data_IF_863855472792
#
_entry.id   IF_863855472792
#
_cell.length_a   1.000
_cell.length_b   1.000
_cell.length_c   1.000
_cell.angle_alpha   90.00
_cell.angle_beta   90.00
_cell.angle_gamma   90.00
#
_symmetry.space_group_name_H-M   'P 1'
#
loop_
_entity.id
_entity.type
_entity.pdbx_description
1 polymer ?
#
# COMPACT_ATOMS: atom_id res chain seq x y z
N UNK A 1 17.69 -5.92 -20.06
CA UNK A 1 18.44 -5.38 -18.71
C UNK A 1 17.67 -4.55 -17.93
N UNK A 2 17.16 -5.13 -17.05
CA UNK A 2 16.33 -4.16 -15.82
C UNK A 2 17.14 -3.23 -15.19
N UNK A 3 16.56 -1.94 -14.91
CA UNK A 3 17.26 -1.28 -13.87
C UNK A 3 17.29 -1.68 -12.36
N UNK A 4 18.15 -1.67 -11.42
CA UNK A 4 18.32 -2.19 -10.43
C UNK A 4 17.33 -1.38 -9.24
N UNK A 5 17.14 0.03 -9.81
CA UNK A 5 16.85 0.57 -8.90
C UNK A 5 14.89 0.75 -9.32
N UNK A 6 14.77 0.19 -9.48
CA UNK A 6 13.09 -0.16 -9.81
C UNK A 6 12.41 -0.99 -8.41
N UNK A 7 13.56 -2.27 -8.42
CA UNK A 7 13.31 -3.27 -7.43
C UNK A 7 13.39 -2.69 -5.66
N UNK A 8 14.00 -1.17 -5.71
CA UNK A 8 14.52 -0.57 -4.71
C UNK A 8 13.35 0.34 -4.15
N UNK A 9 12.59 1.40 -5.06
CA UNK A 9 11.37 1.54 -4.11
C UNK A 9 10.25 0.89 -4.19
N UNK A 10 9.76 -0.51 -4.58
CA UNK A 10 8.81 -1.12 -3.82
C UNK A 10 9.49 -1.78 -2.73
N UNK A 11 10.77 -1.89 -2.27
CA UNK A 11 11.04 -2.65 -1.34
C UNK A 11 11.50 -1.36 0.06
N UNK A 12 11.06 -0.21 -0.84
CA UNK A 12 10.93 1.25 0.45
C UNK A 12 9.68 1.32 0.99
N UNK A 13 8.66 0.52 0.46
CA UNK A 13 7.17 0.05 0.62
C UNK A 13 6.83 -0.57 1.67
N UNK A 14 7.64 -1.64 1.62
CA UNK A 14 7.33 -3.11 2.83
C UNK A 14 9.29 -3.32 2.87
N UNK A 15 8.78 -3.36 4.06
CA UNK A 15 10.44 -3.62 5.10
C UNK A 15 10.58 -5.24 4.44
N UNK A 16 11.94 -5.50 4.82
CA UNK A 16 11.97 -6.92 4.50
C UNK A 16 11.94 -8.18 5.19
N UNK A 17 11.43 -7.74 5.97
CA UNK A 17 10.02 -8.73 7.15
C UNK A 17 8.91 -8.49 6.13
N UNK A 18 8.41 -7.60 5.42
CA UNK A 18 7.22 -7.81 4.51
C UNK A 18 7.40 -8.61 3.39
N UNK A 19 8.35 -8.37 3.19
CA UNK A 19 8.94 -8.87 1.46
C UNK A 19 9.26 -10.54 1.62
N UNK A 20 10.03 -11.39 2.69
CA UNK A 20 9.77 -12.25 3.07
C UNK A 20 8.80 -13.03 3.11
N UNK A 21 7.74 -12.66 3.40
CA UNK A 21 6.54 -12.76 3.80
C UNK A 21 5.41 -12.92 2.62
N UNK A 22 5.27 -11.98 2.01
CA UNK A 22 5.13 -11.76 0.94
C UNK A 22 5.47 -12.27 -0.94
N UNK A 23 6.47 -13.28 -0.39
CA UNK A 23 7.46 -13.50 -1.57
C UNK A 23 7.16 -14.90 -1.80
N UNK A 24 7.03 -15.71 -0.65
CA UNK A 24 6.88 -16.69 -0.54
C UNK A 24 6.11 -17.35 0.50
N UNK A 25 5.09 -16.74 1.16
CA UNK A 25 4.01 -16.52 1.34
C UNK A 25 3.08 -17.50 0.49
N UNK A 26 2.63 -18.80 0.19
CA UNK A 26 1.48 -19.37 0.03
C UNK A 26 0.87 -19.33 1.37
N UNK A 27 1.68 -18.63 2.49
CA UNK A 27 1.59 -18.07 3.40
C UNK A 27 0.33 -16.99 3.37
N UNK A 28 0.16 -15.76 3.24
CA UNK A 28 -0.61 -14.92 4.15
C UNK A 28 -2.27 -15.33 3.56
N UNK A 29 -2.26 -16.28 2.57
CA UNK A 29 -3.76 -16.88 2.04
C UNK A 29 -3.96 -18.43 3.32
N UNK A 30 -2.78 -18.95 2.81
CA UNK A 30 -2.84 -20.41 3.50
C UNK A 30 -2.60 -20.25 5.58
N UNK A 31 -1.89 -19.15 5.85
CA UNK A 31 -1.82 -18.44 7.00
C UNK A 31 -3.28 -18.53 7.55
N UNK A 32 -4.09 -17.37 6.71
CA UNK A 32 -5.60 -17.48 6.86
C UNK A 32 -6.52 -17.83 6.79
N UNK A 33 -6.38 -19.07 5.91
CA UNK A 33 -7.37 -20.31 5.54
C UNK A 33 -6.69 -21.39 6.39
N UNK A 34 -5.52 -21.72 7.01
CA UNK A 34 -5.10 -23.01 7.41
C UNK A 34 -5.61 -22.22 8.89
N UNK A 35 -5.65 -21.05 9.36
CA UNK A 35 -5.86 -20.63 10.73
C UNK A 35 -7.31 -20.70 10.58
N UNK A 36 -7.72 -19.91 9.45
CA UNK A 36 -9.82 -20.23 9.59
C UNK A 36 -10.28 -21.49 9.36
N UNK A 37 -8.96 -22.58 8.89
CA UNK A 37 -9.60 -24.05 8.78
C UNK A 37 -9.43 -24.93 10.01
N UNK A 38 -8.33 -24.55 10.83
CA UNK A 38 -7.98 -25.45 12.16
C UNK A 38 -8.57 -24.48 13.56
N UNK A 39 -8.40 -23.56 13.20
CA UNK A 39 -9.26 -22.19 14.44
C UNK A 39 -10.23 -21.50 14.07
N UNK A 40 -11.77 -21.84 14.83
CA UNK A 40 -12.48 -20.59 14.72
C UNK A 40 -11.68 -19.18 15.40
N UNK A 41 -10.72 -19.03 15.89
CA UNK A 41 -9.70 -17.85 16.42
C UNK A 41 -9.57 -16.61 15.43
N UNK A 42 -9.34 -17.01 13.95
CA UNK A 42 -8.90 -16.50 13.45
C UNK A 42 -10.00 -14.83 12.70
N UNK A 43 -11.44 -15.53 12.98
CA UNK A 43 -12.87 -14.68 12.75
C UNK A 43 -12.59 -14.20 14.13
N UNK A 44 -12.32 -14.47 15.06
CA UNK A 44 -12.49 -13.92 16.45
C UNK A 44 -11.16 -13.17 16.93
N UNK A 45 -9.99 -13.26 16.70
CA UNK A 45 -8.93 -12.49 16.56
C UNK A 45 -9.24 -10.72 16.15
N UNK A 46 -9.62 -11.31 14.94
CA UNK A 46 -10.11 -9.88 13.93
C UNK A 46 -11.30 -9.55 14.77
N UNK A 47 -12.37 -10.18 15.22
CA UNK A 47 -13.01 -9.20 16.35
C UNK A 47 -12.64 -8.65 16.90
N UNK A 48 -11.27 -9.15 17.87
CA UNK A 48 -10.84 -8.45 19.16
C UNK A 48 -9.90 -7.43 18.61
N UNK A 49 -9.15 -8.18 17.10
CA UNK A 49 -8.69 -6.73 16.98
C UNK A 49 -9.04 -5.13 16.90
N UNK A 50 -10.51 -5.84 16.62
CA UNK A 50 -11.46 -4.35 16.27
C UNK A 50 -11.66 -3.87 17.86
N UNK A 51 -11.44 -3.91 18.83
CA UNK A 51 -11.47 -4.07 19.89
C UNK A 51 -10.52 -3.32 20.24
N UNK A 52 -9.22 -4.03 20.14
CA UNK A 52 -7.54 -3.88 20.97
C UNK A 52 -6.95 -2.50 20.31
N UNK A 53 -7.29 -2.05 18.85
CA UNK A 53 -7.04 -1.19 17.81
C UNK A 53 -5.66 -2.08 17.09
N UNK A 54 -6.10 -2.15 15.93
CA UNK A 54 -5.02 -3.29 14.90
C UNK A 54 -2.95 -2.87 15.24
N UNK A 55 -3.16 -1.64 15.91
CA UNK A 55 -1.64 -0.88 16.44
C UNK A 55 -0.96 -1.72 17.49
N UNK A 56 -1.64 -2.38 18.34
CA UNK A 56 -1.64 -2.60 20.26
C UNK A 56 -1.03 -4.44 20.13
N UNK A 57 -1.46 -4.90 18.98
CA UNK A 57 -0.53 -6.66 19.07
C UNK A 57 0.10 -6.71 17.81
N UNK A 58 0.32 -8.13 18.20
CA UNK A 58 1.61 -8.86 17.15
C UNK A 58 1.15 -10.54 17.77
N UNK A 59 1.38 -11.56 16.80
CA UNK A 59 1.91 -12.65 16.63
C UNK A 59 3.10 -12.82 17.77
N UNK A 60 3.35 -13.51 18.69
CA UNK A 60 4.41 -14.34 19.30
C UNK A 60 5.39 -15.01 18.15
N UNK A 61 6.78 -15.38 18.51
CA UNK A 61 7.70 -16.15 17.58
C UNK A 61 7.72 -17.70 17.83
N UNK A 62 6.78 -18.11 18.45
CA UNK A 62 6.05 -19.53 18.85
C UNK A 62 5.32 -19.60 17.45
N UNK A 63 4.18 -18.71 17.37
CA UNK A 63 3.05 -18.76 16.32
C UNK A 63 3.64 -18.60 15.19
N UNK A 64 4.79 -17.84 14.87
CA UNK A 64 5.47 -17.08 13.76
C UNK A 64 5.98 -18.24 13.11
N UNK A 65 6.87 -19.08 13.90
CA UNK A 65 7.36 -20.44 13.61
C UNK A 65 6.46 -21.38 13.14
N UNK A 66 5.51 -21.44 13.79
CA UNK A 66 4.13 -22.11 13.44
C UNK A 66 3.86 -21.99 11.98
N UNK A 67 3.83 -20.65 11.47
CA UNK A 67 3.15 -20.14 10.58
C UNK A 67 4.32 -20.48 8.75
N UNK A 68 5.48 -20.17 9.29
CA UNK A 68 6.60 -20.88 8.47
C UNK A 68 6.36 -22.66 8.47
N UNK A 69 6.03 -23.59 9.22
CA UNK A 69 5.91 -25.07 9.43
C UNK A 69 7.03 -25.12 9.86
N UNK A 70 7.79 -24.39 10.45
CA UNK A 70 9.18 -24.66 11.24
C UNK A 70 8.89 -25.31 12.84
N UNK A 71 7.46 -24.98 13.20
CA UNK A 71 7.34 -25.90 14.18
C UNK A 71 6.10 -26.11 14.13
N UNK A 72 5.65 -27.67 15.07
CA UNK A 72 4.43 -27.97 15.57
C UNK A 72 3.85 -27.12 16.80
N UNK A 73 2.86 -26.03 16.70
CA UNK A 73 2.17 -25.99 18.16
C UNK A 73 0.88 -26.02 18.36
N UNK A 74 -0.04 -26.16 19.34
CA UNK A 74 -1.20 -26.82 19.45
C UNK A 74 -1.80 -24.61 19.78
N UNK A 75 -0.79 -24.39 20.35
CA UNK A 75 -1.35 -22.77 21.23
C UNK A 75 -1.05 -21.63 19.92
N UNK A 76 -1.62 -20.50 19.96
CA UNK A 76 -1.68 -19.28 19.51
C UNK A 76 -1.51 -18.24 20.43
N UNK A 77 0.03 -17.82 20.63
CA UNK A 77 0.02 -16.66 21.31
C UNK A 77 0.27 -15.39 20.64
N UNK A 78 -0.20 -14.05 21.47
CA UNK A 78 0.07 -12.82 20.95
C UNK A 78 0.81 -11.94 21.71
N UNK A 79 1.43 -10.71 21.74
CA UNK A 79 2.13 -9.86 22.53
C UNK A 79 1.25 -8.56 22.23
N UNK A 80 0.49 -8.29 23.17
CA UNK A 80 -0.15 -6.95 23.46
C UNK A 80 0.43 -5.77 24.13
N UNK A 81 0.64 -4.67 23.38
CA UNK A 81 1.18 -3.53 23.89
C UNK A 81 0.00 -2.36 24.20
N UNK A 82 -0.35 -2.69 24.99
CA UNK A 82 -1.99 -1.95 25.83
C UNK A 82 -2.06 -2.98 27.14
N UNK A 83 -2.43 -2.09 28.14
CA UNK A 83 -3.60 -2.75 29.19
C UNK A 83 -4.45 -3.32 28.42
N UNK A 84 -5.13 -4.71 28.86
CA UNK A 84 -6.40 -5.10 28.69
C UNK A 84 -7.53 -5.27 29.61
N UNK A 85 -8.69 -4.76 29.16
CA UNK A 85 -9.53 -4.71 30.12
C UNK A 85 -9.55 -5.82 30.40
N UNK A 86 -9.80 -6.50 31.89
CA UNK A 86 -10.25 -7.43 32.51
C UNK A 86 -11.16 -8.84 31.74
N UNK A 87 -12.50 -8.32 31.51
CA UNK A 87 -13.38 -8.90 30.26
C UNK A 87 -12.98 -8.94 29.05
N UNK A 88 -12.09 -8.53 28.52
CA UNK A 88 -11.21 -9.00 27.11
C UNK A 88 -10.06 -10.04 27.38
N UNK A 89 -9.45 -9.57 28.36
CA UNK A 89 -8.47 -10.97 28.65
C UNK A 89 -9.08 -11.99 28.97
N UNK A 90 -9.99 -12.18 29.83
CA UNK A 90 -10.79 -13.76 29.82
C UNK A 90 -11.54 -13.76 28.75
N UNK A 91 -12.02 -13.23 27.69
CA UNK A 91 -12.55 -13.47 26.82
C UNK A 91 -11.39 -14.21 25.41
N UNK A 92 -10.24 -13.83 25.54
CA UNK A 92 -9.33 -13.93 24.85
C UNK A 92 -8.44 -15.57 25.67
N UNK A 93 -8.71 -15.84 26.41
CA UNK A 93 -7.95 -17.07 27.64
C UNK A 93 -9.13 -18.21 27.21
N UNK A 94 -10.74 -17.52 27.27
CA UNK A 94 -11.20 -18.94 26.58
C UNK A 94 -10.78 -18.96 25.22
N UNK A 95 -10.83 -18.72 24.26
CA UNK A 95 -10.34 -19.16 23.19
C UNK A 95 -8.74 -19.96 22.74
N UNK A 96 -8.21 -20.18 24.42
CA UNK A 96 -7.05 -20.85 24.15
C UNK A 96 -5.92 -20.04 23.36
N UNK A 97 -5.79 -18.86 23.74
CA UNK A 97 -4.98 -17.63 23.19
C UNK A 97 -4.06 -17.51 24.46
N UNK A 98 -2.77 -17.31 24.37
CA UNK A 98 -2.08 -17.24 25.30
C UNK A 98 -1.80 -15.30 25.30
N UNK A 99 -1.75 -14.73 26.11
CA UNK A 99 -1.27 -13.76 25.94
C UNK A 99 -0.11 -12.96 26.66
N UNK A 100 1.27 -12.39 25.79
CA UNK A 100 2.22 -12.03 26.44
C UNK A 100 1.58 -10.06 26.75
N UNK A 101 1.78 -9.73 27.98
CA UNK A 101 1.34 -8.28 27.98
C UNK A 101 3.00 -7.99 28.31
N UNK A 102 2.86 -6.84 26.77
CA UNK A 102 3.82 -6.02 27.28
C UNK A 102 3.42 -4.59 27.65
N UNK A 103 4.07 -4.28 28.56
CA UNK A 103 3.56 -2.88 29.44
C UNK A 103 4.33 -2.32 30.47
N UNK A 104 5.26 -0.73 30.03
CA UNK A 104 6.29 -0.59 30.41
C UNK A 104 6.06 -0.27 32.04
N UNK A 105 4.67 -0.52 32.57
CA UNK A 105 4.90 0.29 33.83
C UNK A 105 4.54 -0.63 34.43
N UNK A 106 4.64 -2.26 34.34
CA UNK A 106 4.34 -3.46 35.17
C UNK A 106 5.25 -4.28 34.69
N UNK A 107 6.21 -3.95 34.06
CA UNK A 107 7.64 -5.01 33.72
C UNK A 107 8.30 -5.31 35.05
N UNK A 108 8.24 -6.14 35.90
CA UNK A 108 8.93 -7.07 36.71
C UNK A 108 9.32 -8.10 36.43
N UNK A 109 11.07 -8.28 36.48
CA UNK A 109 11.59 -9.49 36.39
C UNK A 109 11.91 -9.86 35.50
N UNK A 110 11.07 -11.50 34.87
CA UNK A 110 10.89 -12.21 33.65
C UNK A 110 10.58 -11.85 32.97
N UNK A 111 9.61 -10.91 32.65
CA UNK A 111 9.02 -9.80 31.84
C UNK A 111 9.88 -8.83 31.03
N UNK A 112 10.61 -8.21 32.12
CA UNK A 112 11.12 -7.28 31.41
C UNK A 112 12.13 -7.91 30.67
N UNK A 113 12.76 -9.02 30.97
CA UNK A 113 14.18 -9.63 30.07
C UNK A 113 13.59 -10.68 29.22
N UNK A 114 12.46 -11.10 29.28
CA UNK A 114 11.61 -11.06 27.79
C UNK A 114 11.81 -10.55 26.73
N UNK A 115 11.02 -9.02 27.14
CA UNK A 115 10.89 -8.28 26.39
C UNK A 115 11.98 -7.58 25.78
N UNK A 116 13.21 -7.44 26.32
CA UNK A 116 14.69 -7.12 26.17
C UNK A 116 15.06 -8.00 24.85
N UNK A 117 14.95 -9.03 25.21
CA UNK A 117 15.44 -9.79 24.10
C UNK A 117 14.72 -9.68 22.80
N UNK A 118 13.38 -9.48 22.77
CA UNK A 118 13.03 -9.41 21.12
C UNK A 118 13.93 -7.66 21.00
N UNK A 119 14.74 -7.16 21.25
CA UNK A 119 15.17 -6.04 20.88
C UNK A 119 16.33 -6.40 20.39
N UNK A 120 16.44 -6.27 19.09
CA UNK A 120 17.73 -6.34 18.14
C UNK A 120 18.96 -5.76 18.34
N UNK A 121 18.43 -4.38 18.86
CA UNK A 121 19.22 -3.12 18.68
C UNK A 121 19.03 -2.39 20.06
N UNK A 122 20.39 -2.24 21.21
CA UNK A 122 20.56 -1.44 22.45
C UNK A 122 19.74 -0.33 22.70
N UNK A 123 19.64 0.79 21.29
CA UNK A 123 18.49 1.91 21.72
C UNK A 123 17.07 1.67 21.28
N UNK A 124 16.78 0.09 20.53
CA UNK A 124 15.38 0.25 20.21
C UNK A 124 14.43 -0.21 21.11
N UNK A 125 13.47 0.37 21.46
CA UNK A 125 12.78 0.40 22.51
C UNK A 125 11.56 -0.98 22.33
N UNK A 126 10.64 -1.15 23.17
CA UNK A 126 9.52 -1.97 23.12
C UNK A 126 8.57 -1.44 22.29
N UNK A 127 8.09 -0.40 22.03
CA UNK A 127 7.14 0.11 21.57
C UNK A 127 8.02 0.35 19.66
N UNK A 128 9.05 0.56 19.86
CA UNK A 128 9.66 0.31 18.04
C UNK A 128 9.27 -1.08 17.44
N UNK A 129 9.50 -2.46 18.41
CA UNK A 129 8.50 -3.45 18.36
C UNK A 129 7.23 -3.29 17.17
N UNK A 130 6.24 -2.41 17.76
CA UNK A 130 4.48 -2.13 17.83
C UNK A 130 4.58 -1.11 17.09
N UNK A 131 5.21 0.23 16.70
CA UNK A 131 5.07 1.33 16.08
C UNK A 131 6.00 1.82 15.40
N UNK A 132 7.21 1.26 15.09
CA UNK A 132 8.28 1.29 14.02
C UNK A 132 7.60 0.18 12.94
N UNK A 133 7.79 0.50 11.72
CA UNK A 133 7.23 -0.49 10.45
C UNK A 133 8.61 -1.20 10.08
N UNK A 134 9.38 -0.65 10.65
CA UNK A 134 11.25 -1.50 10.07
C UNK A 134 11.08 -2.56 10.88
N UNK A 135 10.34 -2.93 11.79
CA UNK A 135 10.80 -4.21 13.18
C UNK A 135 9.68 -4.87 12.89
N UNK A 136 8.39 -4.91 12.14
CA UNK A 136 7.23 -6.06 12.03
C UNK A 136 7.37 -5.80 10.30
N UNK A 137 6.79 -7.43 9.86
CA UNK A 137 6.08 -7.82 9.09
C UNK A 137 4.02 -7.20 9.17
N UNK A 138 3.54 -6.59 8.40
CA UNK A 138 2.46 -6.98 8.11
C UNK A 138 1.57 -7.81 7.27
N UNK A 139 0.31 -9.38 7.95
CA UNK A 139 -0.39 -9.50 6.74
C UNK A 139 -1.67 -9.68 7.08
N UNK A 140 -2.53 -8.95 6.30
CA UNK A 140 -3.81 -8.96 6.92
C UNK A 140 -4.09 -8.09 7.85
N UNK A 141 -3.70 -7.12 8.10
CA UNK A 141 -3.70 -6.14 9.68
C UNK A 141 -3.39 -7.17 10.75
N UNK A 142 -2.42 -7.76 10.78
CA UNK A 142 -1.93 -8.92 11.91
C UNK A 142 -0.14 -8.34 11.55
N UNK A 143 0.13 -7.99 12.62
CA UNK A 143 1.68 -7.94 12.97
C UNK A 143 2.73 -9.16 13.06
N UNK A 144 3.66 -9.52 12.95
CA UNK A 144 4.54 -10.09 12.81
C UNK A 144 6.14 -9.79 12.94
N UNK A 145 7.07 -10.26 13.99
CA UNK A 145 8.50 -10.38 13.57
C UNK A 145 8.84 -11.31 12.94
N UNK A 146 10.01 -10.65 12.22
CA UNK A 146 10.47 -11.64 11.39
C UNK A 146 11.24 -12.61 11.88
N UNK A 147 11.70 -13.86 10.74
CA UNK A 147 12.63 -15.12 11.18
C UNK A 147 13.73 -14.65 11.70
N UNK A 148 14.32 -13.21 10.97
CA UNK A 148 15.74 -12.91 11.57
C UNK A 148 15.45 -12.14 13.16
N UNK A 149 15.13 -11.34 13.33
CA UNK A 149 14.63 -11.20 14.75
C UNK A 149 14.35 -12.26 15.50
N UNK A 150 13.43 -13.38 14.97
CA UNK A 150 13.19 -14.30 15.81
C UNK A 150 14.30 -15.31 16.36
N UNK A 151 14.93 -15.67 15.47
CA UNK A 151 16.63 -15.92 15.56
C UNK A 151 17.77 -15.53 16.53
N UNK A 152 17.62 -14.16 16.24
CA UNK A 152 18.57 -13.54 17.17
C UNK A 152 17.57 -13.48 18.79
N UNK A 153 16.90 -13.04 18.73
CA UNK A 153 15.89 -13.69 19.98
C UNK A 153 16.25 -14.70 20.77
N UNK A 154 16.11 -15.75 19.81
CA UNK A 154 16.25 -17.54 20.34
C UNK A 154 17.51 -17.51 20.69
N UNK A 155 18.60 -17.23 19.94
CA UNK A 155 20.36 -17.03 20.41
C UNK A 155 20.50 -15.87 21.23
N UNK A 156 20.03 -14.51 21.75
CA UNK A 156 19.98 -14.40 23.23
C UNK A 156 19.29 -14.62 24.32
N UNK A 157 18.35 -15.62 24.26
CA UNK A 157 17.61 -16.00 25.09
C UNK A 157 18.05 -17.69 26.06
N UNK A 158 18.68 -18.55 24.65
CA UNK A 158 18.78 -19.79 25.38
C UNK A 158 18.29 -20.72 26.21
N UNK A 159 17.26 -20.76 25.99
CA UNK A 159 15.87 -21.78 26.51
C UNK A 159 16.10 -22.95 25.56
N UNK A 160 16.87 -23.83 26.85
CA UNK A 160 17.84 -25.14 26.70
C UNK A 160 16.68 -26.17 26.62
N UNK A 161 16.37 -27.11 25.60
CA UNK A 161 16.81 -27.76 24.63
C UNK A 161 16.31 -27.10 23.23
N UNK A 162 14.89 -25.84 23.26
CA UNK A 162 14.38 -25.49 22.60
C UNK A 162 14.99 -24.19 21.98
N UNK A 163 15.67 -23.76 22.38
CA UNK A 163 15.98 -22.22 21.20
C UNK A 163 17.22 -23.03 20.49
N UNK A 164 18.17 -23.69 20.62
CA UNK A 164 19.40 -24.19 19.52
C UNK A 164 18.35 -24.85 18.53
N UNK A 165 17.23 -25.90 18.79
CA UNK A 165 16.56 -26.31 17.64
C UNK A 165 15.94 -25.14 17.30
N UNK A 166 15.00 -24.21 17.69
CA UNK A 166 14.18 -23.12 16.70
C UNK A 166 15.16 -22.75 16.14
N UNK A 167 16.53 -22.23 16.25
CA UNK A 167 17.51 -21.52 15.65
C UNK A 167 18.19 -22.35 14.47
N UNK A 168 18.52 -23.39 14.45
CA UNK A 168 18.93 -24.57 13.56
C UNK A 168 17.88 -24.57 12.56
N UNK A 169 16.60 -24.97 12.77
CA UNK A 169 15.78 -24.51 11.47
C UNK A 169 15.51 -23.68 10.96
N UNK A 170 15.16 -22.69 11.40
CA UNK A 170 15.45 -21.50 10.76
C UNK A 170 16.25 -21.03 9.96
N UNK A 171 17.54 -20.90 10.69
CA UNK A 171 18.74 -21.57 9.43
C UNK A 171 18.51 -21.84 8.39
N UNK A 172 18.27 -23.32 8.53
CA UNK A 172 17.85 -24.26 7.45
C UNK A 172 17.05 -23.32 6.46
N UNK A 173 16.13 -23.32 7.05
CA UNK A 173 14.67 -22.68 6.21
C UNK A 173 15.50 -21.41 5.24
N UNK A 174 15.69 -20.29 5.89
CA UNK A 174 16.67 -19.15 5.39
C UNK A 174 17.60 -19.83 4.57
N UNK A 175 18.22 -21.01 4.55
CA UNK A 175 19.23 -21.09 3.50
C UNK A 175 18.62 -21.74 2.27
N UNK A 176 17.26 -22.26 2.42
CA UNK A 176 17.19 -22.63 1.17
C UNK A 176 16.42 -21.46 0.25
N UNK A 177 15.97 -20.32 1.28
CA UNK A 177 15.46 -19.10 0.58
C UNK A 177 16.38 -18.12 -0.37
N UNK A 178 17.61 -17.98 0.10
CA UNK A 178 18.68 -17.48 -0.20
C UNK A 178 19.30 -18.39 -1.25
N UNK A 179 19.04 -19.74 -1.95
CA UNK A 179 19.93 -20.17 -2.72
C UNK A 179 18.64 -20.28 -3.85
N UNK A 180 17.11 -20.22 -3.63
CA UNK A 180 16.18 -19.61 -4.49
C UNK A 180 16.69 -18.82 -5.00
N UNK A 181 17.20 -17.60 -4.31
CA UNK A 181 17.19 -15.94 -5.00
C UNK A 181 18.43 -16.54 -6.19
N UNK A 182 19.32 -17.26 -6.02
CA UNK A 182 20.16 -17.26 -6.56
C UNK A 182 19.95 -18.18 -7.97
N UNK A 183 19.03 -18.68 -8.04
CA UNK A 183 18.37 -20.06 -9.06
C UNK A 183 17.79 -19.13 -10.04
N UNK A 184 16.59 -18.21 -9.21
CA UNK A 184 15.76 -18.05 -10.20
C UNK A 184 16.14 -16.78 -10.76
N UNK A 185 17.35 -16.18 -10.77
CA UNK A 185 18.34 -14.99 -11.43
C UNK A 185 18.97 -15.54 -12.71
N UNK A 186 18.77 -16.87 -12.82
CA UNK A 186 19.73 -17.78 -13.67
C UNK A 186 18.83 -18.60 -14.62
N UNK A 187 17.36 -18.50 -14.27
CA UNK A 187 16.48 -19.60 -14.04
C UNK A 187 14.98 -18.61 -15.35
N UNK A 188 15.63 -17.15 -15.33
CA UNK A 188 14.72 -16.56 -16.30
C UNK A 188 15.56 -15.85 -17.53
N UNK A 189 16.47 -16.52 -18.21
CA UNK A 189 16.94 -16.48 -19.57
C UNK A 189 16.20 -17.75 -20.61
N UNK A 190 15.36 -18.72 -19.79
CA UNK A 190 14.89 -19.81 -21.06
C UNK A 190 14.26 -20.77 -20.96
N UNK A 191 12.98 -19.97 -20.22
CA UNK A 191 11.30 -20.63 -20.67
C UNK A 191 10.37 -19.62 -20.28
N UNK A 192 9.87 -19.91 -21.35
CA UNK A 192 8.59 -19.30 -21.66
C UNK A 192 7.12 -20.05 -20.83
N UNK A 193 7.49 -18.91 -19.82
CA UNK A 193 6.06 -19.03 -18.62
C UNK A 193 4.64 -18.76 -18.55
N UNK A 194 3.06 -19.32 -19.19
CA UNK A 194 2.41 -18.27 -19.45
C UNK A 194 1.58 -17.44 -18.01
N UNK A 195 2.07 -15.64 -18.61
CA UNK A 195 1.75 -15.10 -17.89
C UNK A 195 -0.05 -14.92 -16.71
N UNK A 196 -0.47 -15.88 -16.42
CA UNK A 196 -2.01 -15.67 -15.46
C UNK A 196 -2.00 -16.65 -14.74
N UNK A 197 -1.68 -15.99 -13.23
CA UNK A 197 -2.51 -16.89 -12.30
C UNK A 197 -2.51 -16.06 -10.56
N UNK A 198 -1.83 -15.35 -10.42
CA UNK A 198 -1.30 -14.89 -9.43
C UNK A 198 -1.93 -13.15 -9.27
N UNK A 199 -2.09 -12.49 -9.89
CA UNK A 199 -1.94 -10.89 -10.71
C UNK A 199 -3.95 -10.82 -10.10
N UNK A 200 -4.21 -11.97 -11.25
CA UNK A 200 -5.94 -11.80 -11.28
C UNK A 200 -6.65 -12.13 -10.01
N UNK A 201 -5.99 -12.94 -9.43
CA UNK A 201 -6.57 -13.66 -8.03
C UNK A 201 -6.57 -12.27 -6.82
N UNK A 202 -5.29 -11.71 -6.69
CA UNK A 202 -5.62 -10.39 -6.10
C UNK A 202 -6.46 -9.01 -6.58
N UNK A 203 -6.10 -9.27 -7.82
CA UNK A 203 -7.59 -8.18 -8.34
C UNK A 203 -8.63 -8.33 -8.13
N UNK A 204 -9.15 -9.80 -8.26
CA UNK A 204 -10.68 -10.23 -7.87
C UNK A 204 -10.90 -10.14 -6.32
N UNK A 205 -9.98 -10.41 -5.54
CA UNK A 205 -10.49 -9.91 -4.19
C UNK A 205 -10.41 -8.45 -3.38
N UNK A 206 -9.62 -7.92 -4.31
CA UNK A 206 -9.71 -6.17 -3.77
C UNK A 206 -11.00 -5.91 -4.73
N UNK A 207 -11.28 -6.18 -5.76
CA UNK A 207 -12.19 -5.52 -6.29
C UNK A 207 -13.99 -6.09 -5.89
N UNK A 208 -13.50 -7.59 -5.00
CA UNK A 208 -14.73 -7.75 -4.38
C UNK A 208 -14.93 -7.17 -2.47
N UNK A 209 -13.75 -7.08 -2.26
CA UNK A 209 -13.82 -5.84 -1.07
C UNK A 209 -14.50 -4.68 -1.63
N UNK A 210 -14.30 -3.91 -2.26
CA UNK A 210 -14.57 -2.76 -2.67
C UNK A 210 -16.06 -2.68 -3.31
N UNK A 211 -16.40 -4.28 -3.61
CA UNK A 211 -18.11 -4.23 -4.35
C UNK A 211 -18.60 -4.07 -3.05
N UNK A 212 -18.13 -5.33 -1.19
CA UNK A 212 -19.22 -5.91 -0.66
C UNK A 212 -19.63 -3.95 0.21
N UNK A 213 -18.36 -2.95 -0.26
CA UNK A 213 -18.87 -1.70 0.60
C UNK A 213 -18.88 -0.42 -0.17
N UNK A 214 -19.85 -1.15 -1.27
CA UNK A 214 -20.76 -0.33 -2.47
C UNK A 214 -19.58 0.53 -2.90
N UNK A 215 -18.53 0.31 -3.24
CA UNK A 215 -16.92 1.07 -3.38
C UNK A 215 -16.60 0.88 -5.19
N UNK A 216 -16.80 -0.03 -5.58
CA UNK A 216 -16.76 -0.96 -6.98
C UNK A 216 -18.04 -0.86 -7.73
N UNK A 217 -17.86 -0.50 -9.19
CA UNK A 217 -19.11 -0.39 -10.14
C UNK A 217 -19.06 -2.17 -10.80
N UNK A 218 -18.96 -3.16 -10.07
CA UNK A 218 -19.66 -4.84 -10.63
C UNK A 218 -21.30 -5.00 -10.61
N UNK A 219 -21.79 -5.05 -11.45
CA UNK A 219 -22.71 -5.52 -11.43
C UNK A 219 -23.44 -7.08 -11.63
N UNK A 220 -23.29 -7.29 -10.41
CA UNK A 220 -23.52 -9.46 -10.86
C UNK A 220 -24.37 -9.72 -10.62
N UNK A 221 -25.23 -8.61 -11.06
CA UNK A 221 -26.67 -9.23 -12.14
C UNK A 221 -26.81 -8.86 -13.72
N UNK A 222 -25.76 -8.29 -13.96
CA UNK A 222 -24.87 -7.99 -15.46
C UNK A 222 -24.36 -8.75 -15.75
N UNK A 223 -24.70 -9.68 -17.38
CA UNK A 223 -23.71 -10.61 -17.82
C UNK A 223 -22.73 -10.17 -18.12
N UNK A 224 -22.37 -9.23 -17.68
CA UNK A 224 -20.71 -8.11 -18.28
C UNK A 224 -20.12 -8.21 -16.92
N UNK A 225 -20.36 -8.44 -15.90
CA UNK A 225 -20.28 -8.22 -14.61
C UNK A 225 -19.87 -6.94 -14.42
N UNK A 226 -20.04 -5.85 -15.00
CA UNK A 226 -19.72 -4.34 -15.23
C UNK A 226 -21.22 -3.14 -14.79
N UNK A 227 -21.33 -2.76 -14.46
CA UNK A 227 -22.86 -1.86 -14.41
C UNK A 227 -22.57 -1.31 -15.73
N UNK A 228 -23.73 -1.41 -16.77
CA UNK A 228 -23.92 -0.56 -17.82
C UNK A 228 -24.68 0.59 -17.67
N UNK A 229 -25.11 1.08 -16.64
CA UNK A 229 -25.41 2.29 -16.59
C UNK A 229 -24.33 3.46 -16.68
N UNK A 230 -23.79 4.39 -17.57
CA UNK A 230 -22.63 5.30 -17.61
C UNK A 230 -22.63 6.39 -16.90
N UNK A 231 -24.17 6.58 -15.56
CA UNK A 231 -24.38 6.93 -14.81
C UNK A 231 -23.98 6.79 -13.11
N UNK A 232 -23.80 5.59 -13.09
CA UNK A 232 -23.23 4.64 -11.61
C UNK A 232 -22.52 5.57 -11.38
N UNK A 233 -23.14 5.72 -9.77
CA UNK A 233 -22.33 6.87 -8.77
C UNK A 233 -22.68 8.25 -9.18
N UNK A 234 -22.77 8.64 -10.70
CA UNK A 234 -23.31 10.30 -10.71
C UNK A 234 -24.57 10.73 -9.86
N UNK A 235 -25.81 9.90 -9.44
CA UNK A 235 -26.88 9.88 -8.53
C UNK A 235 -26.08 10.35 -7.20
N UNK A 236 -25.04 10.38 -6.82
CA UNK A 236 -24.50 10.50 -5.54
C UNK A 236 -23.19 11.81 -5.24
N UNK A 237 -23.56 12.60 -6.68
CA UNK A 237 -22.58 14.01 -6.38
C UNK A 237 -21.86 13.58 -6.86
N UNK A 238 -20.86 12.57 -7.31
CA UNK A 238 -19.27 12.22 -7.92
C UNK A 238 -18.83 11.07 -8.40
N UNK A 239 -18.26 11.18 -9.01
CA UNK A 239 -17.95 9.11 -9.44
C UNK A 239 -17.21 8.91 -8.05
N UNK A 240 -17.25 8.00 -7.33
CA UNK A 240 -16.87 7.10 -6.41
C UNK A 240 -15.37 7.78 -6.06
N UNK A 241 -14.50 7.67 -7.19
CA UNK A 241 -13.15 7.72 -7.40
C UNK A 241 -12.97 9.01 -7.19
N UNK A 242 -13.42 10.42 -6.76
CA UNK A 242 -13.10 11.80 -7.47
C UNK A 242 -12.82 11.95 -5.49
N UNK A 243 -13.56 11.33 -4.90
CA UNK A 243 -14.41 11.11 -3.51
C UNK A 243 -12.89 10.92 -2.55
N UNK A 244 -12.07 9.43 -2.98
CA UNK A 244 -10.83 9.47 -2.44
C UNK A 244 -9.82 9.89 -2.72
N UNK A 245 -9.79 10.32 -4.08
CA UNK A 245 -8.95 11.01 -4.41
C UNK A 245 -8.79 12.67 -3.96
N UNK A 246 -10.10 13.38 -3.13
CA UNK A 246 -9.74 14.25 -2.50
C UNK A 246 -9.63 13.70 -1.08
N UNK A 247 -10.26 12.80 -0.28
CA UNK A 247 -9.50 12.58 0.97
C UNK A 247 -7.78 12.11 0.98
N UNK A 248 -7.71 11.71 -0.14
CA UNK A 248 -5.79 11.51 -0.57
C UNK A 248 -4.91 12.68 -0.36
N UNK A 249 -5.64 13.49 -1.65
CA UNK A 249 -4.96 14.65 -1.26
C UNK A 249 -5.53 15.47 -0.26
N UNK A 250 -6.35 15.63 0.80
CA UNK A 250 -6.50 16.25 2.04
C UNK A 250 -5.31 15.67 2.83
N UNK A 251 -4.97 14.47 3.03
CA UNK A 251 -4.23 13.64 3.63
C UNK A 251 -2.41 14.15 3.15
N UNK A 252 -2.35 14.55 1.88
CA UNK A 252 -0.59 14.93 1.67
C UNK A 252 -1.13 16.11 1.85
N UNK A 253 -2.19 17.10 1.85
CA UNK A 253 -1.73 18.50 2.51
C UNK A 253 -1.30 18.92 3.96
N UNK A 254 -2.23 18.05 5.02
CA UNK A 254 -1.65 18.04 6.36
C UNK A 254 -0.41 17.80 6.17
N UNK A 255 0.37 16.41 6.02
CA UNK A 255 1.33 16.16 5.89
C UNK A 255 2.87 17.51 5.30
N UNK A 256 2.35 17.88 4.10
CA UNK A 256 3.23 19.04 3.20
C UNK A 256 2.93 20.42 3.28
N UNK A 257 1.86 20.55 4.45
CA UNK A 257 1.77 22.24 4.96
C UNK A 257 2.48 23.03 5.18
N UNK A 258 4.10 22.23 5.56
CA UNK A 258 5.14 22.77 5.74
C UNK A 258 6.01 22.80 4.67
N UNK A 259 6.11 22.38 3.52
CA UNK A 259 6.94 21.94 2.20
C UNK A 259 7.02 23.29 1.72
N UNK A 260 8.27 23.65 1.40
CA UNK A 260 8.23 24.76 0.86
C UNK A 260 7.37 26.15 0.62
N UNK A 261 7.66 26.78 2.06
CA UNK A 261 6.43 28.17 1.93
C UNK A 261 6.92 29.08 1.12
N UNK A 262 8.01 28.67 0.34
CA UNK A 262 8.57 30.05 -0.99
C UNK A 262 8.05 29.23 -2.20
N UNK A 263 7.11 28.19 -2.04
CA UNK A 263 6.54 27.54 -3.55
C UNK A 263 5.39 28.50 -4.05
N UNK A 264 5.83 28.55 -5.42
CA UNK A 264 5.27 29.55 -6.48
C UNK A 264 4.11 29.17 -7.82
N UNK A 265 4.05 27.68 -7.99
CA UNK A 265 3.58 27.53 -9.07
C UNK A 265 3.36 25.78 -8.63
N UNK A 266 1.80 25.42 -9.25
CA UNK A 266 1.44 24.32 -9.15
C UNK A 266 0.92 24.03 -10.27
N UNK A 267 1.14 22.79 -11.33
CA UNK A 267 0.44 22.43 -12.56
C UNK A 267 -0.88 20.99 -12.21
N UNK A 268 -2.01 20.83 -12.69
CA UNK A 268 -2.66 19.68 -12.45
C UNK A 268 -2.72 19.60 -14.00
N UNK A 269 -2.70 18.25 -13.82
CA UNK A 269 -3.08 17.51 -15.64
C UNK A 269 -4.73 17.27 -16.17
N UNK A 270 -5.03 17.70 -16.45
CA UNK A 270 -6.29 17.92 -16.84
C UNK A 270 -7.37 19.07 -16.17
N UNK A 271 -8.69 19.36 -16.05
CA UNK A 271 -8.99 20.53 -16.10
C UNK A 271 -9.01 21.62 -14.90
N UNK A 272 -7.98 21.27 -14.53
CA UNK A 272 -8.12 22.08 -12.84
C UNK A 272 -9.02 21.78 -11.70
N UNK A 273 -9.10 20.59 -11.36
CA UNK A 273 -10.44 20.25 -10.72
C UNK A 273 -9.91 20.27 -8.88
N UNK A 274 -8.81 20.13 -9.12
CA UNK A 274 -7.94 19.91 -7.64
C UNK A 274 -7.37 21.45 -7.27
N UNK A 275 -6.60 22.17 -8.52
CA UNK A 275 -5.94 22.99 -8.14
C UNK A 275 -6.91 24.83 -8.10
N UNK A 276 -7.92 24.67 -8.88
CA UNK A 276 -9.06 25.94 -8.93
C UNK A 276 -9.59 26.37 -7.93
N UNK A 277 -9.88 27.40 -7.50
CA UNK A 277 -10.81 28.01 -6.05
C UNK A 277 -11.67 28.57 -7.25
N UNK A 278 -13.02 28.39 -6.15
CA UNK A 278 -14.45 29.28 -6.93
C UNK A 278 -14.82 29.25 -8.14
N UNK A 279 -14.52 28.36 -8.77
CA UNK A 279 -15.37 28.30 -10.37
C UNK A 279 -16.78 27.20 -9.83
N UNK A 280 -17.74 27.72 -10.29
CA UNK A 280 -19.14 27.15 -10.16
C UNK A 280 -19.33 25.81 -10.71
N UNK A 281 -18.13 24.96 -11.12
CA UNK A 281 -17.99 23.65 -11.41
C UNK A 281 -16.50 22.59 -10.35
N UNK A 282 -16.00 23.98 -9.84
CA UNK A 282 -15.44 22.93 -8.13
C UNK A 282 -16.49 22.79 -7.59
N UNK A 283 -17.17 21.68 -7.68
CA UNK A 283 -18.39 21.54 -7.26
C UNK A 283 -18.76 21.67 -5.74
N UNK A 284 -19.43 22.47 -5.53
CA UNK A 284 -19.77 22.91 -3.49
C UNK A 284 -18.83 22.71 -2.96
N UNK A 285 -17.83 23.01 -2.98
CA UNK A 285 -16.40 22.76 -2.33
C UNK A 285 -16.81 23.72 -1.20
N UNK A 286 -17.06 23.30 -0.07
CA UNK A 286 -17.04 24.16 1.17
C UNK A 286 -15.33 25.15 0.85
N UNK A 287 -15.15 26.15 0.80
CA UNK A 287 -13.70 27.19 1.28
C UNK A 287 -13.31 26.10 2.15
N UNK A 288 -11.67 25.78 1.96
CA UNK A 288 -10.96 24.48 1.90
C UNK A 288 -11.11 23.17 1.27
N UNK A 289 -10.84 22.71 0.63
CA UNK A 289 -11.19 21.85 -0.45
C UNK A 289 -10.60 21.31 -1.37
N UNK A 290 -9.71 22.75 -1.97
CA UNK A 290 -8.79 22.65 -2.43
C UNK A 290 -7.60 22.17 -2.07
N UNK A 291 -6.42 21.23 -2.85
CA UNK A 291 -5.02 21.03 -2.45
C UNK A 291 -4.79 22.59 -2.23
N UNK A 292 -4.62 22.84 -0.79
CA UNK A 292 -4.52 23.93 -0.44
C UNK A 292 -3.05 24.27 -0.47
N UNK A 293 -1.92 23.79 -0.40
CA UNK A 293 -0.85 23.91 -0.92
C UNK A 293 -1.05 24.86 -2.29
N UNK A 294 -2.24 24.10 -3.24
CA UNK A 294 -2.28 25.27 -4.52
C UNK A 294 -2.67 26.64 -4.60
N UNK A 295 -3.01 26.97 -3.23
CA UNK A 295 -4.24 27.91 -3.28
C UNK A 295 -3.58 29.14 -3.48
N UNK A 296 -2.41 29.07 -2.84
CA UNK A 296 -1.74 30.50 -2.98
C UNK A 296 -1.15 30.84 -3.92
N UNK A 297 -0.55 30.09 -4.81
CA UNK A 297 -0.07 29.75 -5.99
C UNK A 297 -0.17 30.11 -7.82
N UNK A 298 0.69 30.22 -7.99
CA UNK A 298 0.17 30.26 -9.75
C UNK A 298 0.13 28.57 -10.30
N UNK A 299 -1.49 28.55 -10.81
CA UNK A 299 -1.93 27.53 -10.21
C UNK A 299 -2.78 27.51 -11.98
N UNK A 300 -2.20 26.39 -12.64
CA UNK A 300 -2.27 25.94 -14.34
C UNK A 300 -2.96 24.63 -14.22
N UNK A 301 -3.76 24.79 -15.04
CA UNK A 301 -4.22 22.80 -15.82
C UNK A 301 -3.23 22.74 -17.56
N UNK A 302 -3.02 21.20 -17.47
CA UNK A 302 -2.34 21.19 -19.19
C UNK A 302 -3.48 20.02 -19.12
N UNK A 303 -4.40 19.88 -20.43
CA UNK A 303 -4.49 18.88 -21.05
C UNK A 303 -5.12 19.06 -22.43
N UNK A 304 -4.31 18.00 -23.71
CA UNK A 304 -4.65 18.48 -24.74
C UNK A 304 -6.20 18.35 -25.63
N UNK A 305 -6.63 18.09 -24.74
CA UNK A 305 -8.45 17.42 -25.30
C UNK A 305 -9.20 18.36 -24.67
N UNK A 306 -9.01 18.20 -22.91
CA UNK A 306 -9.99 19.15 -22.33
C UNK A 306 -10.34 20.86 -22.45
N UNK A 307 -10.68 21.31 -23.12
CA UNK A 307 -11.28 22.24 -23.46
C UNK A 307 -11.02 23.51 -22.20
N UNK A 308 -11.19 23.03 -21.02
CA UNK A 308 -11.20 24.16 -19.62
C UNK A 308 -9.68 23.92 -19.03
N UNK A 309 -8.51 23.14 -19.60
CA UNK A 309 -7.46 23.86 -19.64
C UNK A 309 -6.92 25.18 -19.90
N UNK A 310 -5.92 25.68 -18.86
CA UNK A 310 -5.29 26.73 -19.18
C UNK A 310 -4.16 26.46 -20.45
N UNK A 311 -3.66 24.98 -20.03
CA UNK A 311 -2.48 25.09 -21.54
C UNK A 311 -2.94 23.41 -22.43
N UNK A 312 -2.67 24.06 -23.51
CA UNK A 312 -3.02 23.05 -24.46
C UNK A 312 -1.78 22.14 -25.17
N UNK A 313 -1.59 21.25 -24.35
CA UNK A 313 -0.30 20.29 -25.04
C UNK A 313 -0.42 19.00 -24.64
N UNK A 314 0.08 18.16 -24.95
CA UNK A 314 0.27 17.08 -24.56
C UNK A 314 1.16 16.03 -23.75
N UNK A 315 1.01 15.83 -22.55
CA UNK A 315 1.87 15.44 -21.74
C UNK A 315 3.22 14.48 -22.10
N UNK A 316 3.08 13.51 -22.92
CA UNK A 316 4.25 12.83 -23.45
C UNK A 316 5.03 13.69 -24.61
N UNK A 317 5.13 14.79 -24.62
CA UNK A 317 5.57 16.08 -25.49
C UNK A 317 5.44 17.20 -25.08
N UNK A 318 5.58 18.18 -23.86
CA UNK A 318 4.44 19.03 -23.45
C UNK A 318 5.45 20.48 -23.94
N UNK A 319 6.59 20.35 -24.50
CA UNK A 319 7.34 21.53 -25.07
C UNK A 319 7.33 21.55 -26.66
N UNK A 320 7.08 20.62 -27.48
CA UNK A 320 6.80 20.46 -28.88
C UNK A 320 5.30 20.95 -29.22
N UNK A 321 4.32 20.09 -28.29
CA UNK A 321 2.80 19.93 -28.45
C UNK A 321 2.46 21.19 -27.65
N UNK A 322 2.60 22.60 -27.17
CA UNK A 322 2.21 23.22 -26.53
C UNK A 322 1.87 24.29 -27.95
N UNK A 323 0.61 24.86 -27.67
CA UNK A 323 0.63 26.14 -28.94
C UNK A 323 1.55 27.00 -28.49
N UNK A 324 2.20 27.96 -29.30
CA UNK A 324 3.19 29.08 -29.61
C UNK A 324 2.50 30.13 -28.66
N UNK A 325 1.38 30.49 -28.59
CA UNK A 325 0.98 32.03 -27.43
C UNK A 325 1.07 30.83 -26.03
N UNK A 326 1.30 30.29 -26.01
CA UNK A 326 1.29 29.54 -24.36
C UNK A 326 2.56 29.25 -24.15
N UNK A 327 3.75 28.79 -24.77
CA UNK A 327 4.37 28.40 -24.78
C UNK A 327 5.76 28.77 -23.01
N UNK A 328 5.37 30.04 -23.17
CA UNK A 328 5.89 31.14 -21.47
C UNK A 328 5.16 30.82 -20.83
N UNK A 329 4.18 29.60 -20.73
CA UNK A 329 3.40 29.18 -19.25
C UNK A 329 4.60 28.19 -19.05
N UNK A 330 4.89 27.69 -19.91
CA UNK A 330 5.56 26.30 -19.65
C UNK A 330 7.46 26.94 -19.03
N UNK A 331 7.63 27.91 -19.53
CA UNK A 331 9.33 27.91 -19.72
C UNK A 331 9.51 28.16 -17.84
N UNK A 332 9.02 28.34 -16.79
CA UNK A 332 9.80 28.60 -15.94
C UNK A 332 8.88 26.83 -15.16
N UNK A 333 9.92 26.32 -14.02
CA UNK A 333 9.45 24.91 -13.63
C UNK A 333 8.26 24.95 -12.74
N UNK A 334 7.46 24.01 -12.50
CA UNK A 334 6.32 24.06 -11.16
C UNK A 334 7.19 23.12 -9.93
N UNK A 335 6.98 23.56 -9.29
CA UNK A 335 7.12 23.18 -7.51
C UNK A 335 6.22 21.67 -7.30
N UNK A 336 4.91 22.25 -7.73
CA UNK A 336 4.18 20.89 -7.47
C UNK A 336 3.05 20.33 -9.26
N UNK A 337 3.01 18.97 -8.77
CA UNK A 337 2.62 18.52 -10.60
C UNK A 337 1.59 17.70 -9.79
N UNK A 338 0.28 18.03 -9.93
CA UNK A 338 -1.02 16.43 -10.08
C UNK A 338 -1.13 16.18 -10.85
N UNK A 339 -1.09 14.72 -11.45
CA UNK A 339 -1.30 13.84 -12.14
C UNK A 339 -2.02 12.56 -11.70
N UNK A 340 -3.31 13.17 -11.59
CA UNK A 340 -4.43 12.42 -10.74
C UNK A 340 -5.31 11.53 -12.21
N UNK A 341 -5.04 10.14 -12.47
CA UNK A 341 -5.99 9.21 -12.88
C UNK A 341 -5.84 9.79 -14.31
N UNK A 342 -4.41 10.05 -15.08
CA UNK A 342 -4.57 10.38 -16.75
C UNK A 342 -3.37 9.24 -16.99
N UNK A 343 -2.64 8.96 -16.31
CA UNK A 343 -1.79 7.88 -17.15
C UNK A 343 -2.32 6.68 -17.49
N UNK A 344 -3.37 6.29 -17.28
CA UNK A 344 -4.16 5.06 -18.20
C UNK A 344 -4.77 5.83 -19.46
N UNK A 345 -4.78 6.70 -19.63
CA UNK A 345 -5.29 7.41 -21.00
C UNK A 345 -4.45 7.76 -21.75
N UNK A 346 -3.17 7.48 -21.69
CA UNK A 346 -2.02 8.10 -22.43
C UNK A 346 -1.05 7.11 -23.16
N UNK A 347 -0.59 6.59 -24.21
CA UNK A 347 -0.68 5.97 -25.48
C UNK A 347 0.91 5.62 -25.17
N UNK A 348 1.74 6.27 -24.48
CA UNK A 348 3.12 6.08 -24.08
C UNK A 348 3.09 6.53 -22.45
N UNK A 349 2.83 5.68 -21.47
CA UNK A 349 3.02 6.41 -19.85
C UNK A 349 3.88 6.83 -19.60
N UNK A 350 5.65 6.06 -20.11
CA UNK A 350 6.73 6.35 -19.85
C UNK A 350 7.44 7.65 -20.25
N UNK A 351 6.81 8.10 -21.63
CA UNK A 351 6.96 9.66 -21.94
C UNK A 351 5.88 10.94 -21.49
N UNK A 352 4.69 10.14 -21.06
CA UNK A 352 3.99 11.04 -20.26
C UNK A 352 4.97 11.62 -18.85
N UNK A 353 5.95 10.32 -17.99
CA UNK A 353 6.31 10.54 -16.83
C UNK A 353 7.64 11.45 -16.71
N UNK A 354 8.28 11.40 -18.01
CA UNK A 354 8.91 11.66 -18.91
C UNK A 354 9.23 13.38 -18.73
N UNK A 355 7.80 14.01 -19.84
CA UNK A 355 7.12 15.12 -20.21
C UNK A 355 7.22 15.98 -18.97
N UNK A 356 6.30 15.06 -17.88
CA UNK A 356 5.60 15.74 -16.15
C UNK A 356 7.10 15.93 -15.32
N UNK A 357 8.57 15.10 -15.62
CA UNK A 357 9.57 15.26 -15.12
C UNK A 357 10.80 16.84 -15.78
N UNK A 358 10.06 17.10 -16.74
CA UNK A 358 10.50 18.07 -17.70
C UNK A 358 10.09 19.25 -17.54
N UNK A 359 8.59 19.17 -16.68
CA UNK A 359 8.13 19.96 -16.16
C UNK A 359 8.25 21.24 -14.74
N UNK A 360 9.05 20.15 -14.01
CA UNK A 360 9.48 19.89 -12.75
C UNK A 360 10.37 20.74 -12.29
N UNK A 361 10.35 21.49 -11.08
CA UNK A 361 11.78 22.07 -10.65
C UNK A 361 12.45 20.96 -10.06
N UNK A 362 13.66 21.54 -9.85
CA UNK A 362 14.76 19.95 -9.58
C UNK A 362 14.21 19.49 -8.49
N UNK A 363 13.75 20.00 -7.24
CA UNK A 363 13.35 19.47 -5.80
C UNK A 363 11.67 19.54 -5.58
N UNK A 364 11.35 20.00 -6.67
CA UNK A 364 9.95 19.87 -6.83
C UNK A 364 9.23 18.51 -6.81
N UNK A 365 7.90 18.14 -6.36
CA UNK A 365 6.81 17.18 -6.20
C UNK A 365 5.48 16.71 -7.03
N UNK A 366 5.97 15.50 -7.47
CA UNK A 366 4.87 14.71 -8.50
C UNK A 366 3.47 14.23 -7.81
N UNK A 367 2.45 14.88 -7.48
CA UNK A 367 1.64 13.72 -6.95
C UNK A 367 0.57 13.08 -7.83
N UNK A 368 1.08 11.76 -8.07
CA UNK A 368 0.95 10.93 -9.03
C UNK A 368 -0.20 10.16 -8.29
N UNK A 369 -1.53 9.54 -9.14
CA UNK A 369 -2.81 8.37 -8.42
C UNK A 369 -2.72 7.82 -10.58
N UNK A 370 -2.58 6.08 -9.67
CA UNK A 370 -3.09 5.47 -10.93
C UNK A 370 -3.41 3.70 -9.73
N UNK A 371 -4.12 3.11 -10.72
CA UNK A 371 -5.47 3.66 -11.94
C UNK A 371 -6.36 4.15 -11.35
N UNK A 372 -7.04 4.64 -12.30
CA UNK A 372 -8.69 4.70 -11.91
C UNK A 372 -9.49 3.91 -11.12
N UNK A 373 -10.11 4.58 -9.70
CA UNK A 373 -10.62 3.72 -8.90
C UNK A 373 -11.61 3.93 -8.76
N UNK A 374 -12.68 4.46 -9.82
CA UNK A 374 -14.08 4.59 -10.12
C UNK A 374 -15.03 4.61 -11.21
N UNK A 375 -14.52 4.64 -12.71
CA UNK A 375 -14.67 4.68 -13.65
C UNK A 375 -14.37 3.00 -14.00
N UNK A 376 -15.29 2.11 -14.21
CA UNK A 376 -14.78 0.81 -15.04
C UNK A 376 -14.60 1.04 -16.70
N UNK A 377 -15.03 1.60 -17.38
CA UNK A 377 -15.09 1.66 -18.67
C UNK A 377 -15.05 3.52 -18.90
N UNK A 378 -13.84 3.60 -19.03
CA UNK A 378 -13.80 5.32 -20.16
C UNK A 378 -13.06 5.09 -21.35
N UNK A 379 -13.60 5.79 -22.09
CA UNK A 379 -13.51 5.69 -23.73
C UNK A 379 -12.25 5.71 -24.13
N UNK A 380 -11.05 5.91 -23.61
CA UNK A 380 -9.31 5.96 -23.96
C UNK A 380 -8.80 5.36 -22.78
N UNK A 381 -8.41 3.94 -22.73
CA UNK A 381 -7.77 3.00 -21.56
C UNK A 381 -6.81 2.45 -22.12
N UNK A 382 -5.38 2.42 -22.12
CA UNK A 382 -4.69 2.00 -22.98
C UNK A 382 -4.08 0.93 -22.06
N UNK A 383 -3.81 1.21 -20.83
CA UNK A 383 -2.81 0.73 -19.72
C UNK A 383 -3.39 -0.39 -18.85
N UNK A 384 -4.70 -0.14 -18.59
CA UNK A 384 -5.38 -0.84 -17.48
C UNK A 384 -6.15 -2.65 -18.00
N UNK A 385 -6.11 -3.42 -17.80
CA UNK A 385 -6.63 -4.94 -17.70
C UNK A 385 -8.05 -4.71 -17.64
N UNK A 386 -8.48 -3.56 -19.09
CA UNK A 386 -9.80 -3.69 -19.25
C UNK A 386 -9.97 -4.28 -20.92
N UNK A 387 -11.40 -4.55 -21.21
CA UNK A 387 -11.11 -5.01 -22.47
C UNK A 387 -10.56 -3.92 -23.78
N UNK A 388 -11.17 -2.33 -23.38
CA UNK A 388 -10.51 -1.91 -24.37
C UNK A 388 -8.54 -1.89 -24.50
N UNK A 389 -8.33 -1.35 -23.12
CA UNK A 389 -6.56 -2.48 -22.92
C UNK A 389 -6.01 -3.26 -23.23
N UNK A 390 -6.97 -4.43 -23.20
CA UNK A 390 -6.14 -5.70 -23.61
C UNK A 390 -6.07 -5.80 -25.23
N UNK A 391 -7.17 -4.94 -25.53
CA UNK A 391 -7.07 -5.16 -27.40
C UNK A 391 -6.19 -4.15 -27.85
N UNK A 392 -5.75 -3.22 -26.45
CA UNK A 392 -4.63 -2.42 -27.33
C UNK A 392 -3.39 -2.87 -27.46
N UNK A 393 -3.03 -3.55 -26.43
CA UNK A 393 -1.69 -4.75 -26.13
C UNK A 393 -1.77 -5.81 -26.94
N UNK A 394 -2.72 -5.91 -27.55
CA UNK A 394 -2.55 -7.02 -28.68
C UNK A 394 -2.00 -6.65 -30.26
N UNK A 395 -2.47 -5.44 -30.09
CA UNK A 395 -2.08 -4.88 -31.85
C UNK A 395 -0.42 -4.03 -31.35
#
# INVERSE_FOLDING_TARGET
GEDPRQDTEIANILNENSRIYLQYGSGCNELVEGWRLRSGGMARLLSISSHLGHSTFMLDSGTVLKLHGIRSSNDVDIVVFTDLNNDVSEQIFAEGIEIHLFLSSKMEGDRERWARFHLDEPDMRMIDLFFDPSHFGVCRGVKFVSLGQIRSYKLRRDERPKDPLDVAKIDRFLALYDNDFLDDSIRHRNEKVPFASFHQHRLKHLLRSLYKRKMYPLDVSSPNEFHQDPRWGSKRGQPIGRYYLHKFMESIDMNFSHWRPDSKRCLEIGDGHFIRAGTPRAWKQKPGKMFAMCHDMSSFSLDLFDSRADIKADIERPFESVHPDQKHLLEEDFDIIVCAQVLEHVNHPLNALRGLASLLDKDGIIILTVPFLGNPVHGHDISRFTVQGVKGMAL
#
